data_IF_545744337684
#
_entry.id   IF_545744337684
#
_cell.length_a   1.000
_cell.length_b   1.000
_cell.length_c   1.000
_cell.angle_alpha   90.00
_cell.angle_beta   90.00
_cell.angle_gamma   90.00
#
_symmetry.space_group_name_H-M   'P 1'
#
loop_
_entity.id
_entity.type
_entity.pdbx_description
1 polymer ?
#
# COMPACT_ATOMS: atom_id res chain seq x y z
N UNK A 1 -7.12 -26.50 -27.62
CA UNK A 1 -8.45 -26.01 -28.28
C UNK A 1 -8.56 -24.34 -28.78
N UNK A 2 -7.71 -23.39 -28.53
CA UNK A 2 -7.19 -22.25 -29.18
C UNK A 2 -6.45 -22.33 -29.48
N UNK A 3 -4.93 -22.47 -29.38
CA UNK A 3 -4.37 -22.47 -30.54
C UNK A 3 -4.26 -23.20 -31.81
N UNK A 4 -4.68 -24.49 -31.36
CA UNK A 4 -4.95 -24.99 -32.28
C UNK A 4 -5.75 -24.37 -34.01
N UNK A 5 -6.65 -23.14 -33.63
CA UNK A 5 -7.37 -22.34 -34.85
C UNK A 5 -6.29 -21.06 -34.99
N UNK A 6 -5.28 -20.76 -34.34
CA UNK A 6 -4.05 -20.03 -34.36
C UNK A 6 -2.96 -20.28 -35.55
N UNK A 7 -3.00 -19.39 -36.31
CA UNK A 7 -1.81 -19.45 -37.37
C UNK A 7 -0.59 -19.55 -36.42
N UNK A 8 -0.73 -19.01 -35.44
CA UNK A 8 0.79 -18.68 -34.20
C UNK A 8 0.22 -18.41 -33.64
N UNK A 9 0.91 -19.35 -32.28
CA UNK A 9 0.86 -19.45 -30.96
C UNK A 9 2.31 -18.37 -30.29
N UNK A 10 2.22 -17.23 -29.08
CA UNK A 10 3.31 -16.73 -28.65
C UNK A 10 2.82 -17.57 -27.17
N UNK A 11 3.54 -18.32 -26.66
CA UNK A 11 3.63 -18.33 -25.26
C UNK A 11 4.83 -17.89 -24.36
N UNK A 12 4.08 -16.92 -23.38
CA UNK A 12 5.61 -16.52 -22.61
C UNK A 12 5.13 -16.73 -20.38
N UNK A 13 6.42 -17.44 -20.01
CA UNK A 13 5.94 -17.32 -18.95
C UNK A 13 7.89 -17.78 -18.13
N UNK A 14 7.80 -17.48 -17.19
CA UNK A 14 9.03 -18.62 -15.69
C UNK A 14 8.52 -19.39 -15.07
N UNK A 15 9.46 -20.61 -15.70
CA UNK A 15 9.04 -21.65 -14.58
C UNK A 15 9.68 -21.68 -13.33
N UNK A 16 10.75 -20.47 -13.17
CA UNK A 16 11.38 -20.37 -12.04
C UNK A 16 10.04 -19.67 -10.49
N UNK A 17 9.32 -19.16 -11.26
CA UNK A 17 8.63 -18.36 -10.84
C UNK A 17 6.59 -18.91 -10.29
N UNK A 18 6.95 -20.47 -10.67
CA UNK A 18 5.60 -21.10 -10.68
C UNK A 18 5.48 -21.05 -9.34
N UNK A 19 5.07 -19.94 -8.09
CA UNK A 19 4.55 -20.16 -7.03
C UNK A 19 3.30 -20.84 -6.61
N UNK A 20 2.55 -20.69 -7.37
CA UNK A 20 0.81 -21.21 -7.37
C UNK A 20 0.80 -22.78 -8.03
N UNK A 21 1.49 -23.34 -7.94
CA UNK A 21 1.10 -24.82 -8.41
C UNK A 21 -0.04 -25.43 -7.99
N UNK A 22 -0.82 -24.92 -6.59
CA UNK A 22 -1.88 -25.12 -5.72
C UNK A 22 -2.95 -24.32 -6.75
N UNK A 23 -2.86 -23.52 -7.27
CA UNK A 23 -3.84 -22.54 -7.86
C UNK A 23 -4.13 -23.18 -9.34
N UNK A 24 -3.39 -24.30 -9.64
CA UNK A 24 -3.59 -24.45 -11.13
C UNK A 24 -2.27 -24.06 -12.34
N UNK A 25 -1.07 -23.81 -11.48
CA UNK A 25 0.05 -23.37 -12.77
C UNK A 25 0.42 -24.87 -12.81
N UNK A 26 0.47 -24.96 -13.94
CA UNK A 26 1.51 -26.35 -14.65
C UNK A 26 2.69 -25.84 -15.34
N UNK A 27 3.82 -26.19 -14.69
CA UNK A 27 5.39 -25.84 -14.78
C UNK A 27 5.66 -27.24 -16.03
N UNK A 28 4.88 -28.30 -16.36
CA UNK A 28 5.20 -29.44 -17.01
C UNK A 28 4.60 -28.96 -18.11
N UNK A 29 3.56 -28.82 -18.16
CA UNK A 29 2.89 -28.37 -19.69
C UNK A 29 3.16 -26.76 -20.18
N UNK A 30 4.15 -26.47 -19.30
CA UNK A 30 4.52 -24.76 -19.76
C UNK A 30 6.23 -25.38 -20.47
N UNK A 31 7.01 -26.16 -19.74
CA UNK A 31 8.18 -26.87 -19.93
C UNK A 31 7.71 -27.38 -21.84
N UNK A 32 6.69 -28.47 -21.48
CA UNK A 32 6.40 -29.51 -23.31
C UNK A 32 6.11 -28.68 -23.78
N UNK A 33 6.05 -27.55 -24.09
CA UNK A 33 5.43 -26.36 -25.14
C UNK A 33 6.39 -26.57 -26.19
N UNK A 34 5.72 -27.33 -27.54
CA UNK A 34 6.88 -27.14 -28.80
C UNK A 34 6.92 -25.81 -29.67
N UNK A 35 7.99 -25.59 -29.92
CA UNK A 35 8.50 -24.40 -30.86
C UNK A 35 9.63 -23.84 -30.43
N UNK A 36 9.99 -22.79 -31.32
CA UNK A 36 11.49 -22.00 -31.02
C UNK A 36 11.42 -21.14 -29.82
N UNK A 37 12.25 -21.48 -28.33
CA UNK A 37 12.61 -21.04 -27.37
C UNK A 37 13.51 -20.04 -27.60
N UNK A 38 12.86 -19.00 -26.98
CA UNK A 38 13.81 -17.71 -26.90
C UNK A 38 13.43 -17.08 -25.11
N UNK A 39 14.74 -17.07 -24.91
CA UNK A 39 15.18 -16.56 -23.34
C UNK A 39 15.22 -14.91 -23.60
N UNK A 40 15.20 -14.29 -22.39
CA UNK A 40 15.05 -12.78 -22.46
C UNK A 40 16.52 -12.62 -21.88
N UNK A 41 17.72 -12.43 -22.25
CA UNK A 41 18.98 -12.36 -21.72
C UNK A 41 19.20 -11.29 -21.14
N UNK A 42 18.57 -10.02 -20.70
CA UNK A 42 18.63 -8.93 -20.24
C UNK A 42 17.85 -8.28 -19.55
N UNK A 43 18.22 -8.41 -17.78
CA UNK A 43 17.07 -7.98 -16.74
C UNK A 43 17.81 -6.11 -16.68
N UNK A 44 16.73 -5.57 -17.08
CA UNK A 44 16.55 -3.74 -16.30
C UNK A 44 16.33 -3.82 -15.02
N UNK A 45 15.94 -4.93 -14.29
CA UNK A 45 15.15 -4.70 -12.87
C UNK A 45 16.37 -5.28 -11.60
N UNK A 46 16.97 -6.19 -11.84
CA UNK A 46 17.34 -7.04 -10.85
C UNK A 46 18.94 -6.46 -10.81
N UNK A 47 19.42 -6.16 -9.68
CA UNK A 47 20.90 -5.98 -9.59
C UNK A 47 21.85 -7.25 -9.18
N UNK A 48 22.89 -6.82 -9.83
CA UNK A 48 24.42 -8.27 -9.68
C UNK A 48 24.04 -9.04 -8.61
N UNK A 49 24.17 -8.43 -7.04
CA UNK A 49 23.98 -9.59 -6.08
C UNK A 49 23.11 -10.33 -5.69
N UNK A 50 21.56 -9.39 -5.98
CA UNK A 50 20.60 -10.17 -6.14
C UNK A 50 20.46 -11.31 -7.10
N UNK A 51 20.75 -11.20 -8.67
CA UNK A 51 21.04 -11.82 -9.22
C UNK A 51 21.70 -12.88 -8.96
N UNK A 52 22.90 -13.04 -8.19
CA UNK A 52 23.73 -14.19 -7.97
C UNK A 52 23.10 -14.79 -7.05
N UNK A 53 22.41 -14.21 -5.58
CA UNK A 53 21.89 -15.03 -5.15
C UNK A 53 20.50 -15.61 -5.21
N UNK A 54 19.99 -14.99 -5.94
CA UNK A 54 18.69 -15.92 -7.02
C UNK A 54 18.62 -16.88 -7.68
N UNK A 55 20.26 -17.18 -8.91
CA UNK A 55 20.77 -18.09 -9.40
C UNK A 55 21.36 -18.99 -8.02
N UNK A 56 21.65 -18.90 -7.13
CA UNK A 56 21.93 -19.76 -6.25
C UNK A 56 20.83 -20.33 -5.60
N UNK A 57 19.41 -20.17 -5.35
CA UNK A 57 18.24 -20.61 -5.09
C UNK A 57 17.80 -21.35 -5.68
N UNK A 58 17.66 -21.04 -7.61
CA UNK A 58 16.88 -21.57 -8.22
C UNK A 58 17.53 -22.97 -8.89
N UNK A 59 19.03 -22.79 -9.28
CA UNK A 59 19.47 -24.36 -9.23
C UNK A 59 19.10 -25.41 -8.24
N UNK A 60 18.30 -25.22 -7.38
CA UNK A 60 18.02 -26.46 -6.51
C UNK A 60 16.69 -26.76 -7.29
N UNK A 61 16.28 -26.39 -7.93
CA UNK A 61 15.14 -26.33 -8.87
C UNK A 61 15.40 -27.71 -9.87
N UNK A 62 14.90 -29.12 -10.18
CA UNK A 62 15.06 -30.35 -10.48
C UNK A 62 14.51 -30.26 -12.03
N UNK A 63 13.46 -29.50 -12.18
CA UNK A 63 12.45 -29.46 -13.18
C UNK A 63 12.72 -28.21 -13.94
N UNK A 64 13.24 -27.65 -14.72
CA UNK A 64 13.30 -26.09 -14.86
C UNK A 64 13.93 -26.06 -16.40
N UNK A 65 13.51 -25.00 -17.35
CA UNK A 65 14.44 -24.89 -18.42
C UNK A 65 15.57 -23.77 -17.96
N UNK A 66 16.58 -24.21 -18.14
CA UNK A 66 18.67 -23.70 -17.95
C UNK A 66 18.22 -22.24 -19.10
N UNK A 67 18.46 -21.22 -17.87
CA UNK A 67 18.74 -19.80 -18.80
C UNK A 67 19.71 -18.92 -18.30
N UNK A 68 19.72 -18.57 -18.42
CA UNK A 68 21.29 -17.79 -18.73
C UNK A 68 20.72 -15.58 -18.86
N UNK A 69 20.64 -15.34 -18.08
CA UNK A 69 20.80 -13.87 -18.09
C UNK A 69 21.56 -12.81 -17.69
N UNK A 70 21.56 -11.57 -17.90
CA UNK A 70 22.49 -10.71 -16.78
C UNK A 70 21.63 -9.66 -16.58
N UNK A 71 22.15 -9.44 -15.05
CA UNK A 71 21.61 -8.07 -14.59
C UNK A 71 21.94 -7.09 -14.77
N UNK A 72 21.04 -6.09 -14.44
CA UNK A 72 21.66 -4.48 -14.11
C UNK A 72 23.20 -4.53 -14.13
N UNK A 73 23.27 -3.34 -14.47
CA UNK A 73 24.83 -2.79 -14.07
C UNK A 73 25.06 -2.89 -12.68
N UNK A 74 24.03 -2.23 -11.72
CA UNK A 74 24.42 -1.97 -10.40
C UNK A 74 24.38 -3.04 -9.59
N UNK A 75 25.44 -3.10 -8.51
CA UNK A 75 25.43 -4.04 -8.02
C UNK A 75 24.67 -4.89 -6.76
N UNK A 76 23.93 -3.61 -6.25
CA UNK A 76 22.64 -3.94 -5.46
C UNK A 76 23.43 -3.71 -3.74
N UNK A 77 22.71 -4.16 -2.89
CA UNK A 77 23.07 -4.99 -1.43
C UNK A 77 21.97 -6.17 -0.66
N UNK A 78 22.79 -7.22 -0.42
CA UNK A 78 22.20 -7.71 0.26
C UNK A 78 22.22 -8.07 1.98
N UNK A 79 21.13 -7.49 3.15
CA UNK A 79 21.80 -7.57 4.30
C UNK A 79 20.79 -8.65 5.19
N UNK A 80 21.10 -9.21 5.87
CA UNK A 80 20.44 -10.41 6.80
C UNK A 80 20.24 -9.55 8.41
N UNK A 81 19.15 -9.93 8.74
CA UNK A 81 18.91 -9.38 9.86
C UNK A 81 17.92 -10.66 10.81
N UNK A 82 17.99 -10.65 11.83
CA UNK A 82 17.21 -11.56 12.95
C UNK A 82 15.72 -11.24 13.38
N UNK A 83 15.86 -9.73 12.96
CA UNK A 83 14.51 -9.02 13.74
C UNK A 83 13.91 -8.18 12.52
N UNK A 84 12.87 -7.99 12.19
CA UNK A 84 12.27 -6.68 11.43
C UNK A 84 12.84 -5.36 11.95
N UNK A 85 12.75 -5.44 13.23
CA UNK A 85 13.27 -3.77 14.03
C UNK A 85 14.73 -3.56 13.91
N UNK A 86 15.26 -4.31 13.52
CA UNK A 86 16.72 -3.73 13.10
C UNK A 86 17.01 -3.01 12.06
N UNK A 87 15.70 -3.35 11.15
CA UNK A 87 15.84 -2.79 9.70
C UNK A 87 15.23 -1.14 10.05
N UNK A 88 15.77 -0.62 9.12
CA UNK A 88 15.79 0.87 9.45
C UNK A 88 14.74 0.95 8.00
N UNK A 89 13.45 1.07 7.63
CA UNK A 89 12.18 1.25 7.12
C UNK A 89 11.91 2.88 7.10
N UNK A 90 12.41 3.79 7.72
CA UNK A 90 12.22 5.41 7.39
C UNK A 90 12.22 5.83 6.55
N UNK A 91 13.45 5.58 5.88
CA UNK A 91 13.48 6.03 4.35
C UNK A 91 13.30 5.10 3.21
N UNK A 92 13.22 6.16 2.03
CA UNK A 92 12.98 5.04 0.70
C UNK A 92 11.94 4.70 0.39
N UNK A 93 11.53 3.58 -0.54
CA UNK A 93 10.61 3.09 -0.78
C UNK A 93 10.34 1.02 -0.64
N UNK A 94 9.67 0.91 0.30
CA UNK A 94 10.19 -0.18 0.84
C UNK A 94 8.74 -1.27 0.14
N UNK A 95 9.11 -2.70 -0.27
CA UNK A 95 8.47 -3.93 -0.58
C UNK A 95 8.57 -5.26 0.68
N UNK A 96 7.48 -5.10 1.44
CA UNK A 96 7.95 -6.31 2.31
C UNK A 96 7.33 -7.75 2.38
N UNK A 97 7.77 -8.73 2.27
CA UNK A 97 7.30 -9.87 1.39
C UNK A 97 6.75 -10.61 2.41
N UNK A 98 5.89 -11.98 2.87
CA UNK A 98 5.91 -13.24 3.68
C UNK A 98 5.66 -14.40 2.92
N UNK A 99 5.92 -15.36 3.45
CA UNK A 99 5.28 -16.43 2.44
C UNK A 99 3.69 -16.64 2.91
N UNK A 100 3.44 -15.90 4.30
CA UNK A 100 1.88 -16.68 4.29
C UNK A 100 1.64 -14.64 5.03
N UNK A 101 -0.15 -14.90 4.87
CA UNK A 101 -0.62 -13.33 5.87
C UNK A 101 -0.40 -13.15 7.32
N UNK A 102 -0.38 -14.32 7.95
CA UNK A 102 -0.28 -14.25 9.44
C UNK A 102 1.16 -13.35 9.39
N UNK A 103 2.46 -13.86 8.79
CA UNK A 103 3.61 -13.26 9.34
C UNK A 103 4.15 -11.96 8.99
N UNK A 104 3.37 -11.34 8.33
CA UNK A 104 2.90 -9.61 8.11
C UNK A 104 2.21 -9.49 9.32
N UNK A 105 1.58 -9.89 10.75
CA UNK A 105 0.25 -8.92 10.98
C UNK A 105 1.75 -8.70 12.55
N UNK A 106 2.52 -9.29 12.37
CA UNK A 106 3.36 -8.24 13.23
C UNK A 106 3.93 -7.08 13.38
N UNK A 107 4.58 -7.75 11.35
CA UNK A 107 5.30 -6.55 11.11
C UNK A 107 4.27 -5.24 10.72
N UNK A 108 3.24 -5.46 10.65
CA UNK A 108 1.95 -4.32 10.00
C UNK A 108 1.64 -3.84 11.39
N UNK A 109 1.73 -4.42 12.65
CA UNK A 109 1.37 -3.06 14.00
C UNK A 109 2.43 -3.01 14.74
N UNK A 110 3.84 -3.42 13.90
CA UNK A 110 5.35 -2.50 14.41
C UNK A 110 5.32 -1.17 13.40
N UNK A 111 5.01 -1.42 12.38
CA UNK A 111 5.31 -0.45 11.32
C UNK A 111 4.14 0.64 11.23
N UNK A 112 2.92 0.69 12.15
CA UNK A 112 1.75 1.31 12.26
C UNK A 112 2.15 1.69 13.73
N UNK A 113 2.77 1.36 14.48
CA UNK A 113 3.46 1.86 16.07
C UNK A 113 5.00 3.04 15.76
N UNK A 114 5.21 2.39 14.46
CA UNK A 114 6.40 3.78 13.96
C UNK A 114 5.55 5.39 12.96
N UNK A 115 4.48 5.15 13.20
CA UNK A 115 3.78 6.47 12.63
C UNK A 115 3.84 6.07 11.18
N UNK A 116 4.32 5.20 10.11
CA UNK A 116 4.85 4.41 8.48
C UNK A 116 3.47 4.53 8.42
N UNK A 117 3.70 5.21 7.04
CA UNK A 117 2.39 5.00 5.98
C UNK A 117 2.69 3.92 5.85
N UNK A 118 1.39 2.92 5.12
CA UNK A 118 2.17 1.73 4.11
C UNK A 118 0.75 1.47 3.31
N UNK A 119 0.47 0.57 2.45
CA UNK A 119 -0.30 -0.57 1.76
C UNK A 119 -0.15 -1.55 1.89
N UNK A 120 -1.61 -2.39 2.07
CA UNK A 120 -1.56 -3.99 2.30
C UNK A 120 -2.61 -4.16 1.75
N UNK A 121 -2.65 -5.16 0.84
CA UNK A 121 -3.44 -5.67 -0.79
C UNK A 121 -4.11 -4.50 -1.32
N UNK A 122 -3.82 -3.50 -1.51
CA UNK A 122 -4.35 -2.24 -1.96
C UNK A 122 -5.23 -1.29 -1.39
N UNK A 123 -5.03 -1.42 0.02
CA UNK A 123 -5.41 -1.01 1.21
C UNK A 123 -4.30 -0.10 1.85
N UNK A 124 -4.56 1.24 1.81
CA UNK A 124 -3.86 1.91 2.70
C UNK A 124 -3.89 2.41 4.24
N UNK A 125 -2.92 2.18 4.67
CA UNK A 125 -2.82 2.34 6.30
C UNK A 125 -4.19 2.95 7.22
N UNK A 126 -4.32 4.06 6.36
CA UNK A 126 -4.99 5.17 6.83
C UNK A 126 -5.99 5.46 6.01
N UNK A 127 -7.38 5.31 5.99
CA UNK A 127 -8.32 5.89 5.36
C UNK A 127 -8.21 7.04 4.64
N UNK A 128 -8.32 7.44 3.45
CA UNK A 128 -8.73 8.34 2.86
C UNK A 128 -9.42 9.82 3.40
N UNK A 129 -10.76 8.97 3.80
CA UNK A 129 -11.76 10.24 5.02
C UNK A 129 -10.70 10.83 6.38
N UNK A 130 -9.80 10.04 6.25
CA UNK A 130 -9.39 10.34 7.90
C UNK A 130 -8.33 11.57 7.18
N UNK A 131 -7.29 11.33 6.07
CA UNK A 131 -6.40 12.17 5.72
C UNK A 131 -7.83 13.31 5.04
N UNK A 132 -8.46 13.06 4.48
CA UNK A 132 -9.24 14.39 4.12
C UNK A 132 -9.88 15.46 5.20
N UNK A 133 -9.97 14.65 6.41
CA UNK A 133 -10.87 15.27 7.35
C UNK A 133 -9.66 15.80 7.95
N UNK A 134 -8.55 15.42 8.53
CA UNK A 134 -7.28 15.97 9.03
C UNK A 134 -6.99 17.50 8.17
N UNK A 135 -6.76 17.28 7.06
CA UNK A 135 -6.05 18.08 6.12
C UNK A 135 -7.53 19.27 6.29
N UNK A 136 -8.61 18.92 5.90
CA UNK A 136 -9.74 19.79 5.88
C UNK A 136 -9.28 20.88 7.50
N UNK A 137 -9.64 19.60 8.25
CA UNK A 137 -9.22 20.32 9.94
C UNK A 137 -8.13 21.47 10.06
N UNK A 138 -7.41 21.31 9.40
CA UNK A 138 -6.02 21.95 9.56
C UNK A 138 -6.34 23.38 8.52
N UNK A 139 -7.30 23.58 7.37
CA UNK A 139 -7.84 24.60 6.80
C UNK A 139 -8.22 25.68 7.55
N UNK A 140 -9.51 24.66 8.19
CA UNK A 140 -10.36 25.47 9.55
C UNK A 140 -9.67 26.21 10.44
N UNK A 141 -8.55 25.68 10.94
CA UNK A 141 -7.97 26.13 12.25
C UNK A 141 -6.86 27.59 11.07
N UNK A 142 -6.53 27.25 10.35
CA UNK A 142 -5.94 28.31 9.65
C UNK A 142 -6.78 29.33 9.23
N UNK A 143 -8.21 29.50 9.64
CA UNK A 143 -9.32 30.52 8.98
C UNK A 143 -9.95 30.54 7.72
N UNK A 144 -9.41 29.10 6.62
CA UNK A 144 -9.93 29.28 5.47
C UNK A 144 -10.97 28.26 5.26
N UNK A 145 -11.64 28.49 4.72
CA UNK A 145 -13.08 27.92 4.17
C UNK A 145 -13.07 26.45 3.59
N UNK A 146 -13.99 25.36 3.99
CA UNK A 146 -14.04 23.90 3.33
C UNK A 146 -15.47 23.78 2.71
N UNK A 147 -15.41 22.50 1.94
CA UNK A 147 -16.41 22.60 1.16
C UNK A 147 -17.47 21.36 1.73
N UNK A 148 -18.35 21.17 1.39
CA UNK A 148 -19.56 20.25 1.97
C UNK A 148 -19.28 18.88 2.26
N UNK A 149 -18.75 18.33 1.06
CA UNK A 149 -17.37 16.96 1.15
C UNK A 149 -16.78 16.61 2.48
N UNK A 150 -16.28 17.53 2.32
CA UNK A 150 -14.81 17.61 3.32
C UNK A 150 -15.06 17.72 4.67
N UNK A 151 -16.75 18.72 5.02
CA UNK A 151 -17.17 19.32 6.31
C UNK A 151 -17.76 17.04 6.57
N UNK A 152 -18.50 16.88 5.99
CA UNK A 152 -19.27 15.60 6.39
C UNK A 152 -18.15 14.21 6.33
N UNK A 153 -16.57 14.50 5.83
CA UNK A 153 -15.97 13.63 6.30
C UNK A 153 -15.22 13.89 7.86
N UNK A 154 -14.82 15.16 8.12
CA UNK A 154 -14.67 15.82 9.25
C UNK A 154 -15.64 15.25 10.71
N UNK A 155 -16.89 15.90 10.21
CA UNK A 155 -18.15 15.18 11.27
C UNK A 155 -18.14 13.49 10.76
N UNK A 156 -18.12 13.06 10.19
CA UNK A 156 -18.12 11.32 10.66
C UNK A 156 -17.25 10.97 11.72
N UNK A 157 -15.64 11.65 11.66
CA UNK A 157 -14.52 11.22 12.11
C UNK A 157 -14.57 11.82 13.65
N UNK A 158 -15.46 13.14 13.88
CA UNK A 158 -15.61 14.03 15.02
C UNK A 158 -16.34 12.75 16.43
N UNK A 159 -15.44 12.81 17.86
CA UNK A 159 -16.44 12.29 18.33
C UNK A 159 -17.76 12.54 18.88
N UNK A 160 -18.68 11.87 19.18
CA UNK A 160 -20.22 13.00 19.43
C UNK A 160 -20.03 13.84 20.76
N UNK A 161 -19.56 13.68 21.46
CA UNK A 161 -19.15 14.74 22.53
C UNK A 161 -18.74 16.37 21.55
N UNK A 162 -18.35 16.04 20.63
CA UNK A 162 -17.93 17.14 19.87
C UNK A 162 -18.79 18.13 19.49
N UNK A 163 -20.11 17.47 18.95
CA UNK A 163 -21.05 18.02 17.73
C UNK A 163 -22.11 17.74 19.26
N UNK A 164 -23.01 18.95 18.86
CA UNK A 164 -24.70 18.92 19.48
C UNK A 164 -25.51 18.03 19.02
N UNK A 165 -25.78 17.21 19.82
CA UNK A 165 -26.82 16.67 19.30
C UNK A 165 -27.67 16.88 18.23
N UNK A 166 -27.96 15.92 17.53
CA UNK A 166 -29.14 16.31 15.97
C UNK A 166 -27.78 16.84 14.76
N UNK A 167 -26.70 17.49 15.12
CA UNK A 167 -26.19 18.35 14.13
C UNK A 167 -24.88 17.32 13.47
N UNK A 168 -24.32 15.83 13.51
CA UNK A 168 -23.25 15.07 13.44
C UNK A 168 -24.38 14.50 11.75
N UNK A 169 -25.45 14.45 11.52
CA UNK A 169 -26.35 14.37 10.13
C UNK A 169 -26.00 15.57 9.11
N UNK A 170 -25.06 16.68 9.57
CA UNK A 170 -25.35 17.89 8.40
C UNK A 170 -26.98 18.40 8.26
N UNK A 171 -27.71 18.20 8.80
CA UNK A 171 -28.79 18.28 7.90
C UNK A 171 -29.66 19.60 7.66
N UNK A 172 -29.16 20.66 7.98
CA UNK A 172 -28.66 21.73 8.27
C UNK A 172 -27.86 22.31 7.14
N UNK A 173 -26.99 21.77 7.03
CA UNK A 173 -25.82 22.34 6.15
C UNK A 173 -26.32 22.52 4.57
N UNK A 174 -25.77 23.54 4.36
CA UNK A 174 -25.96 23.04 2.64
C UNK A 174 -24.81 22.57 1.81
N UNK A 175 -25.61 21.75 0.67
CA UNK A 175 -24.25 21.01 -0.27
C UNK A 175 -23.32 21.91 -0.71
N UNK A 176 -23.87 22.76 -0.96
CA UNK A 176 -23.23 23.87 -2.20
C UNK A 176 -22.23 24.83 -0.99
N UNK A 177 -22.55 24.96 -0.01
CA UNK A 177 -22.22 26.06 1.13
C UNK A 177 -20.54 25.69 1.12
N UNK A 178 -19.72 27.05 1.24
CA UNK A 178 -18.47 27.01 2.25
C UNK A 178 -18.65 26.98 3.88
N UNK A 179 -17.90 26.38 4.42
CA UNK A 179 -17.82 26.57 5.72
C UNK A 179 -16.50 26.95 6.53
N UNK A 180 -16.53 27.98 7.03
CA UNK A 180 -15.45 28.16 8.18
C UNK A 180 -15.85 27.84 9.63
N UNK A 181 -14.72 28.06 10.34
CA UNK A 181 -14.65 27.55 11.82
C UNK A 181 -15.79 28.51 12.60
N UNK A 182 -16.10 29.64 12.62
CA UNK A 182 -17.05 30.34 12.75
C UNK A 182 -19.00 29.76 12.34
N UNK A 183 -18.59 29.66 11.26
CA UNK A 183 -19.95 29.04 10.83
C UNK A 183 -19.96 27.93 11.58
N UNK A 184 -19.38 26.45 11.47
CA UNK A 184 -19.39 25.99 12.23
C UNK A 184 -19.77 25.49 13.43
N UNK A 185 -19.76 26.49 14.55
CA UNK A 185 -19.57 26.98 15.66
C UNK A 185 -20.92 27.57 15.94
N UNK A 186 -21.82 28.43 15.15
CA UNK A 186 -23.00 29.20 15.13
C UNK A 186 -23.94 28.29 14.61
N UNK A 187 -23.45 27.41 13.47
CA UNK A 187 -24.62 27.27 13.02
C UNK A 187 -24.82 25.55 12.88
N UNK A 188 -23.78 24.84 12.41
CA UNK A 188 -23.23 23.49 12.54
C UNK A 188 -23.36 22.53 13.70
N UNK A 189 -23.44 23.62 14.79
CA UNK A 189 -23.43 22.69 16.08
C UNK A 189 -21.86 21.93 16.50
N UNK A 190 -20.72 22.31 16.03
CA UNK A 190 -19.41 22.29 16.81
C UNK A 190 -19.46 22.94 17.97
N UNK A 191 -19.07 22.44 18.77
CA UNK A 191 -19.37 22.48 20.27
C UNK A 191 -17.53 23.15 20.84
N UNK A 192 -16.28 22.48 20.51
CA UNK A 192 -15.47 22.71 20.60
C UNK A 192 -14.21 22.67 19.56
N UNK A 193 -13.34 23.03 19.28
CA UNK A 193 -12.19 22.76 18.56
C UNK A 193 -10.97 22.42 19.50
N UNK A 194 -10.61 22.36 20.49
CA UNK A 194 -9.72 21.71 21.33
C UNK A 194 -10.11 20.34 20.76
N UNK A 195 -11.65 19.50 21.01
CA UNK A 195 -11.29 18.21 20.93
C UNK A 195 -10.91 17.61 19.71
N UNK A 196 -10.54 17.75 19.03
CA UNK A 196 -9.95 17.35 17.90
C UNK A 196 -8.21 17.02 17.79
N UNK A 197 -7.38 18.32 18.39
CA UNK A 197 -6.21 17.82 19.10
C UNK A 197 -6.19 16.47 19.71
N UNK A 198 -7.62 15.97 20.50
CA UNK A 198 -6.78 14.70 21.43
C UNK A 198 -7.14 13.32 20.58
N UNK A 199 -8.57 13.50 19.56
CA UNK A 199 -8.11 12.46 18.48
C UNK A 199 -7.11 12.39 17.73
N UNK A 200 -5.98 13.30 17.23
CA UNK A 200 -5.27 13.50 16.61
C UNK A 200 -3.87 12.99 17.44
N UNK A 201 -3.69 13.08 18.61
CA UNK A 201 -2.78 12.90 19.48
C UNK A 201 -3.29 10.95 19.32
N UNK A 202 -4.54 10.72 19.58
CA UNK A 202 -4.56 9.16 19.79
C UNK A 202 -4.18 8.79 18.34
N UNK A 203 -4.02 9.87 17.14
CA UNK A 203 -3.68 8.89 15.96
C UNK A 203 -1.81 8.98 15.84
N UNK A 204 -1.15 9.44 16.75
CA UNK A 204 0.33 9.64 17.09
C UNK A 204 0.66 11.07 16.44
N UNK A 205 1.48 11.56 17.39
CA UNK A 205 1.82 12.97 17.49
C UNK A 205 2.64 12.89 15.91
N UNK A 206 3.37 11.86 15.19
CA UNK A 206 4.44 11.99 14.37
C UNK A 206 3.54 12.00 12.93
N UNK A 207 2.07 12.33 13.00
CA UNK A 207 1.38 11.90 11.84
C UNK A 207 1.00 13.36 10.91
N UNK A 208 1.12 14.12 11.66
CA UNK A 208 0.85 15.73 11.52
C UNK A 208 1.29 16.63 10.35
N UNK A 209 2.55 16.26 9.47
CA UNK A 209 3.51 16.68 8.46
C UNK A 209 3.00 15.44 7.21
N UNK A 210 1.61 15.84 6.93
CA UNK A 210 1.50 15.78 6.03
C UNK A 210 -0.05 16.62 5.45
#
# INVERSE_FOLDING_TARGET
ALAEKADRTFVAGDDDQAVYTWSGADVESFLSCEGEVKILEQSYRVPAKVHFLANSIVKRIQNRQEKIWAPRQEQGEINYYNQFEQVDISKGEWLIMASTNYMLNELHNWIKSQGLLFERNGQRSIADSVVTSVIGWERLRKGQSIGYDVLRQIYKHLPASSIKRGFKSLKHADPEGLYDMAELKANQGLLTDAIWHEALTKIGEDKRDY
#
